data_IF_926492821634
#
_entry.id   IF_926492821634
#
_cell.length_a   1.000
_cell.length_b   1.000
_cell.length_c   1.000
_cell.angle_alpha   90.00
_cell.angle_beta   90.00
_cell.angle_gamma   90.00
#
_symmetry.space_group_name_H-M   'P 1'
#
loop_
_entity.id
_entity.type
_entity.pdbx_description
1 polymer ?
#
# COMPACT_ATOMS: atom_id res chain seq x y z
N UNK A 1 16.63 -22.02 6.83
CA UNK A 1 14.99 -22.10 7.03
C UNK A 1 13.92 -23.00 6.97
N UNK A 2 13.89 -23.89 7.40
CA UNK A 2 12.88 -25.07 7.63
C UNK A 2 11.53 -24.74 7.87
N UNK A 3 11.01 -24.43 6.85
CA UNK A 3 9.60 -24.66 6.77
C UNK A 3 9.13 -25.68 6.83
N UNK A 4 10.06 -26.87 7.65
CA UNK A 4 8.87 -28.13 7.33
C UNK A 4 8.58 -28.82 8.10
N UNK A 5 7.96 -28.18 9.65
CA UNK A 5 6.98 -28.21 10.77
C UNK A 5 5.78 -27.57 10.01
N UNK A 6 5.47 -27.20 8.77
CA UNK A 6 4.13 -27.04 8.29
C UNK A 6 3.65 -27.82 7.39
N UNK A 7 2.57 -28.69 8.16
CA UNK A 7 2.41 -29.70 7.44
C UNK A 7 1.36 -29.40 6.33
N UNK A 8 0.89 -29.56 4.70
CA UNK A 8 -0.20 -29.24 3.80
C UNK A 8 -1.56 -30.19 4.24
N UNK A 9 -1.39 -30.86 4.90
CA UNK A 9 -2.65 -31.71 5.28
C UNK A 9 -3.63 -30.31 6.06
N UNK A 10 -2.94 -29.96 7.04
CA UNK A 10 -3.49 -28.74 8.21
C UNK A 10 -2.95 -27.58 7.87
N UNK A 11 -3.86 -26.68 6.66
CA UNK A 11 -3.20 -25.48 6.47
C UNK A 11 -3.42 -24.55 7.57
N UNK A 12 -2.74 -23.29 7.83
CA UNK A 12 -2.86 -22.58 8.53
C UNK A 12 -3.84 -22.06 8.57
N UNK A 13 -5.09 -20.90 9.21
CA UNK A 13 -6.12 -20.32 9.09
C UNK A 13 -5.60 -19.30 7.74
N UNK A 14 -4.46 -18.10 8.85
CA UNK A 14 -3.69 -17.35 8.22
C UNK A 14 -2.99 -16.69 8.12
N UNK A 15 -2.03 -16.47 7.51
CA UNK A 15 -0.70 -16.24 7.20
C UNK A 15 0.26 -14.73 7.18
N UNK A 16 0.46 -14.03 7.67
CA UNK A 16 0.85 -12.52 7.56
C UNK A 16 2.02 -12.50 6.88
N UNK A 17 2.40 -12.32 5.30
CA UNK A 17 3.76 -11.73 4.67
C UNK A 17 3.70 -10.50 5.05
N UNK A 18 4.89 -10.12 6.26
CA UNK A 18 5.30 -8.56 6.19
C UNK A 18 7.01 -9.14 6.45
N UNK A 19 7.57 -9.73 5.30
CA UNK A 19 9.01 -9.72 5.81
C UNK A 19 9.26 -8.39 4.63
N UNK A 20 10.10 -7.34 5.06
CA UNK A 20 10.46 -6.51 3.78
C UNK A 20 10.88 -6.83 2.75
N UNK A 21 10.79 -5.74 1.81
CA UNK A 21 12.16 -6.14 0.58
C UNK A 21 11.65 -7.16 -0.29
N UNK A 22 12.56 -7.30 -0.94
CA UNK A 22 12.33 -8.94 -1.78
C UNK A 22 12.83 -10.22 -1.39
N UNK A 23 13.36 -9.88 0.45
CA UNK A 23 13.50 -11.41 0.79
C UNK A 23 12.37 -11.97 1.41
N UNK A 24 11.39 -11.10 1.21
CA UNK A 24 9.68 -11.78 1.57
C UNK A 24 8.69 -12.35 -0.07
N UNK A 25 9.40 -12.72 -0.71
CA UNK A 25 8.85 -13.55 -1.94
C UNK A 25 8.79 -14.84 -1.78
N UNK A 26 10.00 -15.25 -1.65
CA UNK A 26 10.59 -16.71 -1.56
C UNK A 26 9.46 -16.94 -0.55
N UNK A 27 10.40 -16.67 1.27
CA UNK A 27 8.67 -17.33 2.03
C UNK A 27 6.96 -17.10 1.68
N UNK A 28 6.85 -16.11 0.92
CA UNK A 28 5.01 -15.71 0.53
C UNK A 28 4.93 -16.76 -0.55
N UNK A 29 5.70 -16.88 -1.27
CA UNK A 29 5.37 -18.14 -2.09
C UNK A 29 5.10 -19.51 -1.08
N UNK A 30 6.25 -19.95 -0.40
CA UNK A 30 6.58 -21.25 -0.11
C UNK A 30 4.78 -21.21 0.83
N UNK A 31 4.70 -20.34 1.45
CA UNK A 31 3.79 -20.70 2.70
C UNK A 31 2.53 -20.40 2.18
N UNK A 32 1.97 -19.75 0.87
CA UNK A 32 0.93 -20.64 -0.10
C UNK A 32 0.21 -22.03 0.43
N UNK A 33 0.55 -22.68 0.14
CA UNK A 33 0.82 -23.71 0.11
C UNK A 33 0.04 -24.47 1.23
N UNK A 34 0.50 -24.39 2.49
CA UNK A 34 0.30 -24.30 4.12
C UNK A 34 -1.11 -23.33 4.79
N UNK A 35 -1.53 -21.79 3.75
CA UNK A 35 -2.16 -21.54 4.22
C UNK A 35 -3.67 -20.96 3.86
N UNK A 36 -4.91 -21.23 4.50
CA UNK A 36 -5.99 -20.44 3.51
C UNK A 36 -5.94 -19.19 3.74
N UNK A 37 -5.38 -18.46 4.06
CA UNK A 37 -5.46 -16.82 3.85
C UNK A 37 -4.04 -16.63 4.02
N UNK A 38 -3.21 -15.28 3.15
CA UNK A 38 -2.35 -14.73 2.99
C UNK A 38 -2.79 -13.49 2.85
N UNK A 39 -2.19 -12.56 4.08
CA UNK A 39 -2.44 -10.82 4.63
C UNK A 39 -1.05 -10.73 3.72
N UNK A 40 -0.67 -10.05 2.92
CA UNK A 40 0.03 -9.47 2.07
C UNK A 40 0.58 -7.43 2.35
N UNK A 41 1.29 -7.64 3.17
CA UNK A 41 2.10 -6.24 3.30
C UNK A 41 3.10 -5.93 2.55
N UNK A 42 3.80 -6.72 2.21
CA UNK A 42 5.27 -6.58 1.32
C UNK A 42 4.98 -6.32 -0.18
N UNK A 43 4.67 -5.02 -0.57
CA UNK A 43 4.77 -4.79 -1.81
C UNK A 43 5.43 -5.26 -2.78
N UNK A 44 6.74 -5.43 -2.58
CA UNK A 44 7.73 -5.56 -3.31
C UNK A 44 7.74 -7.43 -3.98
N UNK A 45 7.05 -8.39 -2.76
CA UNK A 45 6.73 -9.21 -3.41
C UNK A 45 5.69 -9.60 -4.48
N UNK A 46 4.80 -8.35 -4.37
CA UNK A 46 3.59 -8.49 -5.46
C UNK A 46 4.10 -7.56 -6.79
N UNK A 47 4.83 -7.11 -6.77
CA UNK A 47 5.81 -6.04 -7.62
C UNK A 47 6.79 -7.13 -8.86
N UNK A 48 7.67 -7.80 -8.02
CA UNK A 48 8.31 -8.59 -8.12
C UNK A 48 7.82 -10.15 -8.97
N UNK A 49 7.10 -10.68 -8.07
CA UNK A 49 6.51 -12.12 -8.27
C UNK A 49 5.04 -12.33 -8.29
N UNK A 50 4.13 -11.26 -8.94
CA UNK A 50 2.83 -11.59 -8.99
C UNK A 50 2.39 -12.80 -9.58
N UNK A 51 3.13 -12.86 -10.35
CA UNK A 51 2.21 -14.17 -11.08
C UNK A 51 2.77 -15.39 -10.61
N UNK A 52 3.68 -15.73 -9.97
CA UNK A 52 4.20 -16.75 -9.52
C UNK A 52 3.14 -17.30 -7.98
N UNK A 53 2.78 -16.24 -7.34
CA UNK A 53 2.26 -15.78 -6.40
C UNK A 53 0.32 -16.33 -6.26
N UNK A 54 -0.12 -15.38 -7.43
CA UNK A 54 -1.27 -16.18 -8.06
C UNK A 54 -1.54 -17.01 -8.44
N UNK A 55 -0.09 -17.74 -9.71
CA UNK A 55 -0.83 -19.12 -10.24
C UNK A 55 -0.64 -19.92 -8.91
N UNK A 56 0.18 -19.90 -7.76
CA UNK A 56 0.43 -20.93 -6.80
C UNK A 56 -0.77 -20.91 -5.78
N UNK A 57 -1.48 -19.50 -5.60
CA UNK A 57 -2.89 -19.36 -4.63
C UNK A 57 -3.76 -19.74 -5.24
N UNK A 58 -3.70 -19.60 -6.93
CA UNK A 58 -5.27 -20.34 -7.32
C UNK A 58 -5.00 -22.00 -7.12
N UNK A 59 -4.17 -22.84 -7.36
CA UNK A 59 -3.41 -24.02 -7.40
C UNK A 59 -3.49 -24.21 -5.96
N UNK A 60 -3.67 -23.88 -4.73
CA UNK A 60 -3.50 -24.05 -3.45
C UNK A 60 -5.41 -23.73 -2.97
N UNK A 61 -5.87 -23.15 -4.03
CA UNK A 61 -7.55 -22.39 -3.18
C UNK A 61 -6.55 -21.26 -2.11
N UNK A 62 -5.67 -20.37 -2.01
CA UNK A 62 -5.21 -19.34 -0.55
C UNK A 62 -6.05 -18.36 -1.21
N UNK A 63 -6.47 -18.00 -0.40
CA UNK A 63 -7.06 -16.31 -0.44
C UNK A 63 -5.88 -15.57 0.13
N UNK A 64 -5.71 -14.57 -1.01
CA UNK A 64 -4.79 -13.48 -0.91
C UNK A 64 -5.59 -12.17 -0.55
N UNK A 65 -5.08 -11.32 0.60
CA UNK A 65 -6.01 -9.80 0.94
C UNK A 65 -4.21 -8.97 1.17
N UNK A 66 -5.03 -7.67 0.44
CA UNK A 66 -3.77 -6.98 0.54
C UNK A 66 -4.08 -6.43 2.33
N UNK A 67 -2.82 -5.79 2.76
CA UNK A 67 -3.28 -5.84 4.45
C UNK A 67 -2.50 -3.86 4.51
N UNK A 68 -1.99 -3.11 3.12
CA UNK A 68 -1.36 -2.00 3.08
C UNK A 68 -2.66 -1.23 2.88
N UNK A 69 -2.90 -0.16 3.46
CA UNK A 69 -3.86 0.56 4.19
C UNK A 69 -4.66 1.02 2.69
N UNK A 70 -3.66 1.69 1.79
CA UNK A 70 -4.58 1.86 0.10
C UNK A 70 -5.34 0.78 -0.07
N UNK A 71 -4.44 -0.28 -0.23
CA UNK A 71 -4.89 -1.74 -0.86
C UNK A 71 -6.20 -2.28 -0.01
N UNK A 72 -5.68 -2.11 0.96
CA UNK A 72 -7.04 -2.90 1.68
C UNK A 72 -8.21 -1.99 1.59
N UNK A 73 -8.63 -0.21 1.63
CA UNK A 73 -9.59 0.47 1.36
C UNK A 73 -9.85 -0.09 0.16
N UNK A 74 -9.23 -0.39 -1.36
CA UNK A 74 -9.84 -0.61 -2.11
C UNK A 74 -10.32 -1.83 -2.39
N UNK A 75 -9.54 -3.13 -1.56
CA UNK A 75 -10.31 -4.13 -1.15
C UNK A 75 -11.73 -4.26 -0.70
N UNK A 76 -11.70 -3.54 0.09
CA UNK A 76 -13.17 -3.29 0.88
C UNK A 76 -13.72 -2.69 0.11
N UNK A 77 -13.89 -1.59 -0.48
CA UNK A 77 -14.81 -0.94 -1.72
C UNK A 77 -14.97 -2.25 -2.68
N UNK A 78 -14.52 -2.63 -3.34
CA UNK A 78 -14.37 -3.03 -4.55
C UNK A 78 -15.16 -4.73 -3.90
N UNK A 79 -15.43 -5.46 -2.40
CA UNK A 79 -16.26 -6.10 -2.47
C UNK A 79 -17.92 -6.07 -2.87
N UNK A 80 -17.93 -7.16 -3.66
CA UNK A 80 -19.34 -6.92 -4.14
C UNK A 80 -19.69 -6.16 -5.79
N UNK A 81 -18.42 -5.13 -5.89
CA UNK A 81 -18.32 -4.83 -6.89
C UNK A 81 -18.43 -4.94 -8.14
N UNK A 82 -18.90 -5.17 -9.29
CA UNK A 82 -17.87 -5.59 -10.89
C UNK A 82 -16.81 -4.46 -11.28
N UNK A 83 -15.99 -4.86 -11.38
CA UNK A 83 -14.49 -3.99 -12.32
C UNK A 83 -14.83 -3.17 -13.12
N UNK A 84 -15.99 -3.61 -14.31
CA UNK A 84 -16.11 -2.89 -15.09
C UNK A 84 -16.85 -1.64 -14.76
N UNK A 85 -17.44 -1.69 -13.50
CA UNK A 85 -18.07 -0.82 -13.07
C UNK A 85 -17.56 0.82 -12.57
N UNK A 86 -16.04 0.61 -12.31
CA UNK A 86 -15.41 1.22 -12.11
C UNK A 86 -14.46 2.52 -13.24
N UNK A 87 -14.59 3.38 -12.87
CA UNK A 87 -14.29 4.90 -13.75
C UNK A 87 -12.71 5.00 -13.46
N UNK A 88 -12.21 5.44 -11.88
CA UNK A 88 -11.16 5.66 -11.66
C UNK A 88 -10.99 5.76 -9.82
N UNK A 89 -9.83 5.02 -10.10
CA UNK A 89 -9.24 4.82 -8.09
C UNK A 89 -8.15 5.37 -8.30
N UNK A 90 -8.32 6.45 -6.73
CA UNK A 90 -6.99 7.43 -6.40
C UNK A 90 -7.18 6.90 -5.04
N UNK A 91 -5.33 6.66 -5.02
CA UNK A 91 -4.31 6.29 -3.98
C UNK A 91 -4.24 7.77 -3.81
N UNK A 92 -4.41 7.49 -2.34
CA UNK A 92 -3.96 8.78 -1.54
C UNK A 92 -2.43 9.05 -1.26
N UNK A 93 -2.14 10.24 -0.79
CA UNK A 93 -1.13 10.28 -0.14
C UNK A 93 -0.94 11.29 0.75
N UNK A 94 -0.05 11.52 2.27
CA UNK A 94 0.07 12.68 2.59
C UNK A 94 0.66 13.78 2.10
N UNK A 95 1.37 13.43 1.45
CA UNK A 95 2.65 14.39 0.77
C UNK A 95 4.15 14.08 1.62
N UNK A 96 4.29 13.42 2.67
CA UNK A 96 5.30 13.72 3.53
C UNK A 96 5.77 14.74 3.79
N UNK A 97 7.28 15.18 4.29
CA UNK A 97 7.66 16.00 4.51
C UNK A 97 8.06 17.07 3.87
N UNK A 98 8.19 16.54 2.71
CA UNK A 98 8.20 17.43 1.38
C UNK A 98 7.72 18.59 0.94
N UNK A 99 6.33 18.33 1.50
CA UNK A 99 5.13 18.68 0.75
C UNK A 99 4.76 20.39 0.57
N UNK A 100 5.40 20.72 1.99
CA UNK A 100 5.27 22.51 1.86
C UNK A 100 6.81 22.40 1.58
N UNK A 101 7.55 22.16 1.16
CA UNK A 101 8.82 22.91 1.20
C UNK A 101 9.09 23.27 -0.19
N UNK A 102 9.54 24.49 -0.35
CA UNK A 102 9.94 25.12 -1.17
C UNK A 102 11.46 25.08 -2.48
N UNK A 103 11.06 24.95 -3.51
CA UNK A 103 12.13 24.29 -4.48
C UNK A 103 13.62 24.19 -4.14
N UNK A 104 13.69 25.49 -4.12
CA UNK A 104 14.89 26.24 -3.22
C UNK A 104 15.90 25.53 -2.74
N UNK A 105 14.43 24.77 -1.96
CA UNK A 105 15.66 24.41 -0.58
C UNK A 105 15.58 22.83 -1.04
N UNK A 106 15.20 21.98 -1.98
CA UNK A 106 15.39 20.98 -2.71
C UNK A 106 17.03 20.23 -2.51
N UNK A 107 18.04 21.25 -2.73
CA UNK A 107 19.27 21.26 -2.71
C UNK A 107 20.22 20.30 -1.44
N UNK A 108 19.25 20.92 -0.40
CA UNK A 108 20.23 20.77 0.73
C UNK A 108 19.20 19.78 1.66
N UNK A 109 18.38 19.13 1.29
CA UNK A 109 17.56 17.97 1.74
C UNK A 109 18.75 16.90 2.42
N UNK A 110 18.54 16.42 3.46
CA UNK A 110 19.47 15.81 4.14
C UNK A 110 18.48 14.06 4.56
N UNK A 111 19.13 13.48 5.05
CA UNK A 111 18.35 12.24 5.21
C UNK A 111 17.24 12.29 6.30
N UNK A 112 17.76 13.22 7.69
CA UNK A 112 16.68 13.45 8.46
C UNK A 112 15.77 14.37 8.47
N UNK A 113 15.42 15.22 7.08
CA UNK A 113 14.64 15.80 6.92
C UNK A 113 13.35 15.23 6.32
N UNK A 114 13.90 14.41 4.87
CA UNK A 114 13.13 13.15 4.74
C UNK A 114 12.36 12.13 5.65
N UNK A 115 13.36 12.07 6.57
CA UNK A 115 12.39 10.93 7.76
C UNK A 115 11.66 11.27 8.48
N UNK A 116 11.11 12.27 8.95
CA UNK A 116 10.31 13.20 9.91
C UNK A 116 9.22 13.12 8.84
N UNK A 117 8.01 12.06 8.79
CA UNK A 117 6.95 11.96 8.54
C UNK A 117 5.66 12.48 9.28
N UNK A 118 4.69 13.50 8.69
CA UNK A 118 3.81 14.03 9.55
C UNK A 118 3.38 13.02 10.29
N UNK A 119 2.38 12.39 9.55
CA UNK A 119 1.41 11.38 10.39
C UNK A 119 2.07 9.64 10.53
N UNK A 120 2.83 9.23 10.37
CA UNK A 120 3.44 7.70 10.14
C UNK A 120 4.38 7.57 10.90
N UNK A 121 4.48 6.36 11.61
CA UNK A 121 5.93 6.21 12.07
C UNK A 121 6.34 5.25 11.45
N UNK A 122 7.44 4.85 10.44
CA UNK A 122 7.32 3.88 9.68
C UNK A 122 9.03 3.43 9.61
N UNK A 123 9.14 2.79 8.88
CA UNK A 123 10.87 2.60 8.53
C UNK A 123 11.34 3.32 7.39
N UNK A 124 12.98 3.32 7.72
CA UNK A 124 13.48 4.09 6.94
C UNK A 124 13.17 4.33 6.00
N UNK A 125 12.98 3.05 5.13
CA UNK A 125 13.31 2.97 3.80
C UNK A 125 11.62 3.68 3.16
N UNK A 126 10.34 3.56 3.77
CA UNK A 126 9.60 3.60 2.97
C UNK A 126 9.05 5.11 3.80
N UNK A 127 9.99 5.62 4.45
CA UNK A 127 9.91 7.39 5.46
C UNK A 127 10.35 7.59 4.05
N UNK A 128 11.36 7.50 3.61
CA UNK A 128 12.02 7.79 2.07
C UNK A 128 10.85 7.71 1.37
N UNK A 129 11.02 7.13 0.81
CA UNK A 129 9.81 6.48 -0.64
C UNK A 129 8.57 7.45 -0.53
N UNK A 130 7.84 7.46 1.42
CA UNK A 130 6.87 8.60 1.08
C UNK A 130 7.37 10.39 0.75
N UNK A 131 8.19 10.22 1.36
CA UNK A 131 8.72 11.72 1.49
C UNK A 131 8.99 12.47 -0.55
N UNK A 132 9.14 11.27 -1.40
CA UNK A 132 9.39 11.65 -3.12
C UNK A 132 8.23 11.11 -3.33
N UNK A 133 7.24 10.14 -2.95
CA UNK A 133 6.21 9.79 -3.42
C UNK A 133 6.19 8.88 -4.09
N UNK A 134 7.90 8.18 -4.17
CA UNK A 134 8.31 6.36 -4.48
C UNK A 134 7.39 5.61 -4.34
N UNK A 135 6.64 5.95 -2.99
CA UNK A 135 5.59 5.00 -2.59
C UNK A 135 4.75 4.86 -2.98
N UNK A 136 4.21 5.87 -3.29
CA UNK A 136 2.75 6.06 -4.52
C UNK A 136 2.78 5.20 -5.97
N UNK A 137 4.40 5.27 -6.57
CA UNK A 137 4.56 4.59 -7.77
C UNK A 137 4.15 3.36 -7.54
N UNK A 138 5.20 2.54 -6.46
CA UNK A 138 5.34 1.41 -6.29
C UNK A 138 3.65 0.39 -5.68
N UNK A 139 2.45 1.37 -5.38
CA UNK A 139 1.36 1.33 -4.94
C UNK A 139 1.06 1.24 -6.39
N UNK A 140 0.75 1.91 -7.09
CA UNK A 140 -0.09 1.64 -8.52
C UNK A 140 0.15 0.66 -8.73
N UNK A 141 1.74 0.36 -9.13
CA UNK A 141 2.19 -0.94 -9.86
C UNK A 141 1.86 -2.25 -9.53
N UNK A 142 1.76 -2.53 -7.63
CA UNK A 142 0.74 -3.26 -7.22
C UNK A 142 -0.41 -3.66 -7.14
N UNK A 143 -0.97 -2.07 -6.79
CA UNK A 143 -3.07 -2.02 -7.14
C UNK A 143 -3.11 -2.66 -8.62
N UNK A 144 -2.52 -2.21 -10.13
CA UNK A 144 -2.69 -2.86 -11.14
C UNK A 144 -2.77 -4.38 -11.20
N UNK A 145 -2.01 -4.68 -10.76
CA UNK A 145 -1.61 -6.90 -10.22
C UNK A 145 -2.47 -6.83 -9.36
N UNK A 146 -2.48 -6.47 -8.33
CA UNK A 146 -3.60 -7.22 -7.30
C UNK A 146 -4.65 -7.17 -7.43
N UNK A 147 -5.66 -5.86 -8.25
CA UNK A 147 -6.96 -5.76 -8.41
C UNK A 147 -7.01 -5.88 -9.97
N UNK A 148 -5.87 -6.58 -10.99
CA UNK A 148 -6.17 -6.48 -12.60
C UNK A 148 -6.97 -5.13 -12.72
N UNK A 149 -6.58 -4.02 -12.35
CA UNK A 149 -7.27 -2.41 -13.14
C UNK A 149 -5.93 -1.97 -13.91
N UNK A 150 -6.56 -1.91 -15.02
CA UNK A 150 -5.63 -1.02 -15.69
C UNK A 150 -4.49 0.51 -15.24
N UNK A 151 -3.38 0.23 -15.37
CA UNK A 151 -3.21 1.74 -14.45
C UNK A 151 -3.38 3.04 -15.40
N UNK A 152 -4.51 3.10 -16.57
CA UNK A 152 -5.00 4.00 -16.86
C UNK A 152 -5.97 4.70 -15.90
N UNK A 153 -6.72 3.60 -15.24
CA UNK A 153 -7.89 3.98 -14.64
C UNK A 153 -7.16 4.48 -13.05
N UNK A 154 -5.81 4.31 -12.69
CA UNK A 154 -5.19 4.74 -11.34
C UNK A 154 -4.83 6.03 -11.03
N UNK A 155 -4.48 6.46 -10.66
CA UNK A 155 -3.95 8.00 -9.87
C UNK A 155 -3.86 8.36 -8.60
N UNK A 156 -3.32 9.45 -8.32
CA UNK A 156 -2.85 9.67 -6.77
C UNK A 156 -3.00 11.22 -6.88
N UNK A 157 -3.84 11.19 -5.54
CA UNK A 157 -4.32 12.58 -5.18
C UNK A 157 -3.33 12.35 -3.34
N UNK A 158 -2.90 14.21 -3.47
CA UNK A 158 -2.60 14.63 -1.95
C UNK A 158 -3.87 14.64 -1.22
N UNK A 159 -3.50 13.82 0.16
CA UNK A 159 -4.22 14.28 1.46
C UNK A 159 -3.95 14.16 2.54
N UNK A 160 -3.52 15.23 3.21
CA UNK A 160 -2.31 15.36 4.17
C UNK A 160 -3.23 15.08 5.55
N UNK A 161 -4.23 14.88 5.39
CA UNK A 161 -5.08 14.33 6.77
C UNK A 161 -4.94 13.31 7.08
N UNK A 162 -4.63 12.13 5.49
CA UNK A 162 -4.25 11.08 6.02
C UNK A 162 -5.46 10.08 6.64
N UNK A 163 -6.41 10.43 6.49
CA UNK A 163 -8.06 9.48 7.08
C UNK A 163 -8.10 8.68 6.06
N UNK A 164 -8.04 9.10 4.87
CA UNK A 164 -8.67 8.67 3.15
C UNK A 164 -7.68 7.71 2.48
N UNK A 165 -7.71 6.63 2.72
CA UNK A 165 -6.54 5.98 2.05
C UNK A 165 -6.76 5.36 0.27
N UNK A 166 -7.68 5.40 0.11
CA UNK A 166 -8.43 5.00 -1.52
C UNK A 166 -9.80 6.00 -1.45
N UNK A 167 -9.96 6.54 -2.98
CA UNK A 167 -11.10 6.93 -2.99
C UNK A 167 -11.02 5.95 -4.62
N UNK A 168 -12.56 5.70 -4.71
CA UNK A 168 -13.19 4.78 -6.05
C UNK A 168 -14.10 5.68 -6.43
N UNK A 169 -14.14 6.07 -8.10
CA UNK A 169 -14.85 6.93 -8.88
C UNK A 169 -15.64 5.54 -9.70
N UNK A 170 -17.17 5.21 -9.92
CA UNK A 170 -17.72 4.29 -11.05
C UNK A 170 -18.48 5.21 -11.76
N UNK A 171 -18.81 4.19 -12.74
CA UNK A 171 -19.37 4.61 -14.27
C UNK A 171 -20.28 5.77 -13.75
N UNK A 172 -21.80 5.55 -12.65
CA UNK A 172 -22.71 5.37 -12.15
C UNK A 172 -22.92 6.79 -11.50
N UNK A 173 -21.82 7.47 -11.40
CA UNK A 173 -21.55 8.40 -10.85
C UNK A 173 -21.33 8.78 -9.26
N UNK A 174 -21.44 7.58 -8.46
CA UNK A 174 -20.84 7.12 -6.97
C UNK A 174 -19.10 7.72 -6.91
N UNK A 175 -18.99 7.79 -5.83
CA UNK A 175 -17.85 8.08 -5.08
C UNK A 175 -17.71 7.12 -4.01
N UNK A 176 -16.61 6.58 -3.82
CA UNK A 176 -16.77 5.65 -2.36
C UNK A 176 -15.15 5.56 -1.83
N UNK A 177 -15.09 5.76 -0.23
CA UNK A 177 -13.95 5.82 0.09
C UNK A 177 -14.04 5.00 1.29
N UNK A 178 -13.23 4.93 2.05
CA UNK A 178 -12.92 4.64 3.42
C UNK A 178 -12.32 5.63 4.53
N UNK A 179 -12.73 5.43 5.36
CA UNK A 179 -12.18 6.52 6.13
C UNK A 179 -11.57 5.73 7.39
N UNK A 180 -10.17 5.62 7.57
CA UNK A 180 -9.47 5.20 9.08
C UNK A 180 -8.62 5.99 9.79
N UNK A 181 -8.44 6.22 10.59
CA UNK A 181 -7.03 6.35 11.56
C UNK A 181 -5.58 6.14 10.58
N UNK A 182 -4.84 6.89 10.74
CA UNK A 182 -3.43 6.18 10.73
C UNK A 182 -2.41 5.14 11.49
N UNK A 183 -3.16 4.14 11.01
CA UNK A 183 -2.95 2.88 12.28
C UNK A 183 -3.10 1.16 11.20
N UNK A 184 -1.63 0.74 10.67
CA UNK A 184 -1.85 -0.55 10.60
C UNK A 184 -2.84 -1.54 11.13
N UNK A 185 -3.24 -0.86 12.55
CA UNK A 185 -3.77 -2.18 13.26
C UNK A 185 -5.32 -2.08 12.44
N UNK A 186 -5.86 -1.31 12.16
CA UNK A 186 -6.98 -1.12 11.54
C UNK A 186 -7.55 -2.23 10.42
N UNK A 187 -6.87 -2.29 8.99
CA UNK A 187 -6.64 -3.12 8.30
C UNK A 187 -6.14 -4.17 8.72
N UNK A 188 -5.02 -4.69 9.50
CA UNK A 188 -4.85 -5.83 10.11
C UNK A 188 -5.99 -6.76 10.33
N UNK A 189 -6.80 -5.95 11.62
CA UNK A 189 -7.26 -6.60 12.22
C UNK A 189 -8.84 -6.99 11.63
N UNK A 190 -9.28 -5.86 10.76
CA UNK A 190 -10.19 -6.34 9.94
C UNK A 190 -10.29 -7.37 8.74
N UNK A 191 -8.89 -7.62 8.59
CA UNK A 191 -8.53 -8.69 7.77
C UNK A 191 -8.64 -10.03 8.14
N UNK A 192 -8.32 -10.07 9.57
CA UNK A 192 -8.58 -11.49 10.55
C UNK A 192 -9.45 -11.66 10.93
N UNK A 193 -10.03 -10.28 11.57
CA UNK A 193 -11.89 -10.68 12.30
C UNK A 193 -12.77 -10.90 11.33
N UNK A 194 -12.66 -10.33 10.02
CA UNK A 194 -13.74 -10.63 9.01
C UNK A 194 -15.23 -9.71 9.85
N UNK A 195 -15.90 -9.86 10.54
CA UNK A 195 -16.67 -10.01 11.46
C UNK A 195 -17.11 -9.84 12.85
N UNK A 196 -17.97 -9.12 13.33
CA UNK A 196 -17.77 -8.85 15.02
C UNK A 196 -16.75 -8.28 15.81
N UNK A 197 -16.13 -7.27 14.98
CA UNK A 197 -14.79 -6.84 15.13
C UNK A 197 -15.41 -5.59 16.07
N UNK A 198 -14.64 -5.59 17.49
CA UNK A 198 -14.75 -4.08 18.02
C UNK A 198 -13.58 -3.70 18.87
N UNK A 199 -12.92 -2.85 17.76
CA UNK A 199 -11.70 -2.38 18.07
C UNK A 199 -11.57 -0.90 18.67
N UNK A 200 -12.26 -0.30 18.75
CA UNK A 200 -12.60 0.73 19.37
C UNK A 200 -12.06 0.94 20.80
N UNK A 201 -12.17 0.08 21.29
CA UNK A 201 -11.86 -0.05 22.89
C UNK A 201 -10.39 -0.18 22.77
N UNK A 202 -9.78 -1.10 22.19
CA UNK A 202 -8.32 -1.51 21.82
C UNK A 202 -7.33 -0.06 21.37
N UNK A 203 -7.86 0.64 20.80
CA UNK A 203 -7.44 2.11 19.93
C UNK A 203 -7.42 2.73 20.84
N UNK A 204 -8.51 3.02 21.78
CA UNK A 204 -8.71 4.13 22.94
C UNK A 204 -7.79 3.56 24.05
N UNK A 205 -6.98 2.52 24.12
CA UNK A 205 -6.10 2.19 24.79
C UNK A 205 -4.62 2.43 24.50
N UNK A 206 -4.64 2.42 23.35
CA UNK A 206 -3.28 2.98 22.82
C UNK A 206 -3.12 4.13 22.46
N UNK A 207 -4.05 4.91 21.78
CA UNK A 207 -4.12 6.06 22.14
C UNK A 207 -5.03 7.19 22.80
N UNK A 208 -4.59 7.74 23.34
CA UNK A 208 -5.24 8.48 24.64
C UNK A 208 -6.49 9.30 23.73
N UNK A 209 -5.92 10.09 22.92
CA UNK A 209 -6.06 11.18 21.72
C UNK A 209 -7.30 9.93 20.59
N UNK A 210 -7.34 8.90 20.91
CA UNK A 210 -7.96 8.04 19.86
C UNK A 210 -9.14 8.86 19.69
N UNK A 211 -9.94 9.81 18.73
CA UNK A 211 -10.66 11.10 18.95
C UNK A 211 -11.78 10.54 18.30
N UNK A 212 -13.42 11.16 18.55
CA UNK A 212 -13.81 11.39 17.37
C UNK A 212 -13.80 11.40 15.71
N UNK A 213 -14.42 10.58 14.88
CA UNK A 213 -14.34 10.97 13.64
C UNK A 213 -14.37 12.84 13.29
N UNK A 214 -13.54 13.09 12.79
CA UNK A 214 -13.23 14.45 12.72
C UNK A 214 -13.39 14.50 11.15
N UNK A 215 -14.58 14.87 10.30
CA UNK A 215 -14.86 14.34 8.98
C UNK A 215 -14.32 15.88 8.48
N UNK A 216 -14.36 16.83 9.37
CA UNK A 216 -14.37 18.47 9.02
C UNK A 216 -13.50 18.78 7.81
N UNK A 217 -12.74 18.49 7.73
CA UNK A 217 -11.11 19.17 7.05
C UNK A 217 -10.71 17.43 5.96
N UNK A 218 -11.51 17.19 5.12
CA UNK A 218 -10.79 16.20 4.29
C UNK A 218 -10.32 16.84 2.90
N UNK A 219 -9.25 17.28 2.78
CA UNK A 219 -8.66 18.21 1.78
C UNK A 219 -8.00 16.89 0.38
N UNK A 220 -8.03 17.26 -0.68
CA UNK A 220 -7.96 16.53 -1.73
C UNK A 220 -7.17 16.99 -2.72
N UNK A 221 -5.67 17.23 -3.59
CA UNK A 221 -5.53 17.94 -4.27
C UNK A 221 -4.53 17.39 -5.54
N UNK A 222 -4.64 17.75 -6.57
CA UNK A 222 -3.49 16.98 -7.69
C UNK A 222 -2.24 16.96 -7.18
N UNK A 223 -1.23 15.96 -7.59
CA UNK A 223 0.22 15.71 -7.07
C UNK A 223 0.79 17.18 -7.91
N UNK A 224 1.31 17.86 -7.53
CA UNK A 224 2.02 19.15 -8.17
C UNK A 224 3.45 18.34 -8.76
N UNK A 225 3.98 18.52 -9.99
CA UNK A 225 5.29 17.03 -10.63
C UNK A 225 6.48 18.42 -10.53
N UNK A 226 6.34 19.35 -9.98
CA UNK A 226 7.74 20.02 -9.60
C UNK A 226 8.18 19.97 -8.24
N UNK A 227 7.08 19.57 -7.13
CA UNK A 227 7.42 19.23 -6.30
C UNK A 227 7.88 17.43 -5.97
N UNK A 228 7.24 17.30 -7.03
CA UNK A 228 7.21 15.57 -7.23
C UNK A 228 7.63 14.95 -8.34
N UNK A 229 8.46 15.00 -9.13
CA UNK A 229 8.57 15.13 -10.82
C UNK A 229 8.67 13.23 -10.61
N UNK A 230 8.76 12.47 -9.51
CA UNK A 230 8.86 10.87 -9.52
C UNK A 230 7.60 10.10 -10.38
N UNK A 231 6.09 11.61 -10.12
CA UNK A 231 4.72 10.97 -10.81
C UNK A 231 5.06 10.90 -12.32
N UNK A 232 5.49 11.14 -12.87
CA UNK A 232 6.02 10.76 -14.45
C UNK A 232 6.18 9.16 -14.47
N UNK A 233 7.09 8.38 -13.78
CA UNK A 233 7.29 7.38 -13.55
C UNK A 233 5.97 6.13 -13.67
N UNK A 234 4.99 6.80 -13.44
CA UNK A 234 3.34 6.63 -13.38
C UNK A 234 3.27 6.20 -14.92
N UNK A 235 3.36 6.59 -16.19
CA UNK A 235 3.14 6.65 -17.49
C UNK A 235 4.49 5.61 -17.93
N UNK A 236 4.85 4.90 -17.27
CA UNK A 236 6.32 4.19 -17.97
C UNK A 236 5.84 2.94 -16.72
N UNK A 237 5.29 2.46 -15.70
CA UNK A 237 5.00 1.46 -15.36
C UNK A 237 4.73 0.23 -15.99
N UNK A 238 4.39 0.57 -17.46
CA UNK A 238 3.61 -0.71 -18.16
C UNK A 238 4.27 -0.20 -19.41
N UNK A 239 5.44 -0.02 -20.05
CA UNK A 239 6.31 0.17 -21.03
C UNK A 239 7.07 -0.98 -21.02
N UNK A 240 7.03 -1.96 -20.10
CA UNK A 240 7.71 -3.39 -20.02
C UNK A 240 7.08 -4.15 -19.01
N UNK A 241 6.94 -5.41 -18.89
CA UNK A 241 6.61 -6.43 -17.65
C UNK A 241 7.33 -6.17 -16.60
N UNK A 242 8.95 -6.26 -16.57
CA UNK A 242 10.21 -5.77 -15.86
C UNK A 242 10.15 -4.30 -15.58
N UNK A 243 9.52 -3.12 -16.05
CA UNK A 243 10.00 -2.19 -15.44
C UNK A 243 9.55 -1.82 -14.32
N UNK A 244 7.93 -2.26 -13.76
CA UNK A 244 8.15 -1.71 -11.89
C UNK A 244 9.32 -2.69 -11.10
N UNK A 245 9.69 -3.41 -11.55
CA UNK A 245 10.98 -4.37 -11.00
C UNK A 245 12.12 -3.77 -10.96
N UNK A 246 12.50 -2.92 -12.06
CA UNK A 246 13.47 -1.99 -12.43
C UNK A 246 13.30 -0.83 -11.53
N UNK A 247 12.20 0.11 -11.12
CA UNK A 247 11.80 0.97 -11.01
C UNK A 247 12.29 0.71 -8.91
N UNK A 248 11.96 -0.42 -8.67
CA UNK A 248 12.18 -1.09 -7.12
C UNK A 248 13.04 -1.29 -7.30
N UNK A 249 13.94 -2.11 -7.80
CA UNK A 249 15.72 -2.08 -7.67
C UNK A 249 16.45 -0.91 -7.73
N UNK A 250 15.85 -0.55 -8.40
CA UNK A 250 16.91 1.14 -8.31
C UNK A 250 16.76 2.23 -7.51
N UNK A 251 15.25 2.20 -6.85
CA UNK A 251 14.68 3.38 -6.08
C UNK A 251 15.15 1.94 -4.37
N UNK A 252 15.62 1.05 -4.29
CA UNK A 252 16.52 0.26 -2.95
C UNK A 252 18.11 0.89 -2.79
N UNK A 253 18.46 0.73 -4.35
CA UNK A 253 19.74 1.08 -4.00
C UNK A 253 19.95 2.78 -3.84
N UNK A 254 19.26 3.67 -4.88
CA UNK A 254 19.07 5.07 -4.25
C UNK A 254 18.94 5.11 -3.10
N UNK A 255 17.96 4.77 -2.21
CA UNK A 255 17.36 4.92 -1.27
C UNK A 255 18.77 4.51 0.04
N UNK A 256 19.40 3.36 0.01
CA UNK A 256 20.34 3.09 1.06
C UNK A 256 21.86 4.07 0.34
N UNK A 257 21.74 4.66 -0.85
CA UNK A 257 22.97 5.69 -1.30
C UNK A 257 22.80 7.22 -0.67
N UNK A 258 21.53 7.44 -0.67
CA UNK A 258 21.14 8.61 0.26
C UNK A 258 20.67 8.46 1.88
N UNK A 259 20.60 7.47 2.18
CA UNK A 259 20.89 7.13 3.97
C UNK A 259 22.57 6.87 4.32
N UNK A 260 23.31 6.55 3.62
CA UNK A 260 24.72 6.22 3.73
C UNK A 260 25.43 8.07 4.24
#
# INVERSE_FOLDING_TARGET
NNFDFLNSQNKTEITISAIPGIAGLKPTIQNIKFSKKILIANKESVICGWNLIKKNALKYKTKLIPIDSEHFSIFKILENQKKNDIKKIYLTASGGPLLNLSLKKFKNIRPKDALKHPTWKMGKKISIDSSTLMNKILELAEAEKFFNISNSKLDILIHPESLVHAVVEFNNGLIKFIYHETSMIIPLANAIFEKNLKIDEFLKEKNKNYSKININNLTFKKVDQKIFPIITLKNRINEHPSTPIIINASNEVLVDLFLS
#
